data_IF_844075760551
#
_entry.id   IF_844075760551
#
_cell.length_a   1.000
_cell.length_b   1.000
_cell.length_c   1.000
_cell.angle_alpha   90.00
_cell.angle_beta   90.00
_cell.angle_gamma   90.00
#
_symmetry.space_group_name_H-M   'P 1'
#
loop_
_entity.id
_entity.type
_entity.pdbx_description
1 polymer ?
#
# COMPACT_ATOMS: atom_id res chain seq x y z
N UNK A 1 -18.13 -0.65 5.28
CA UNK A 1 -18.89 -0.53 4.31
C UNK A 1 -18.56 -1.50 2.88
N UNK A 2 -19.69 -2.41 2.65
CA UNK A 2 -19.45 -3.34 1.08
C UNK A 2 -20.46 -2.56 0.18
N UNK A 3 -19.47 -1.62 -0.93
CA UNK A 3 -20.70 -0.96 -2.12
C UNK A 3 -21.54 -0.11 -1.65
N UNK A 4 -21.17 0.62 -0.38
CA UNK A 4 -22.08 1.89 0.29
C UNK A 4 -23.05 0.85 1.37
N UNK A 5 -22.70 -0.19 1.84
CA UNK A 5 -23.91 -0.98 2.74
C UNK A 5 -22.87 -1.24 3.75
N UNK A 6 -23.51 -1.11 5.16
CA UNK A 6 -23.23 -1.15 6.12
C UNK A 6 -23.31 -2.90 6.81
N UNK A 7 -22.28 -3.58 7.42
CA UNK A 7 -22.06 -4.98 6.96
C UNK A 7 -21.33 -5.01 8.53
N UNK A 8 -22.37 -4.61 9.69
CA UNK A 8 -22.20 -4.84 11.21
C UNK A 8 -21.97 -6.33 11.46
N UNK A 9 -22.02 -6.96 10.59
CA UNK A 9 -22.87 -8.51 11.19
C UNK A 9 -21.42 -9.32 11.05
N UNK A 10 -20.80 -8.82 10.37
CA UNK A 10 -19.31 -9.37 10.09
C UNK A 10 -18.10 -8.78 10.20
N UNK A 11 -18.29 -7.89 10.97
CA UNK A 11 -17.38 -6.66 11.33
C UNK A 11 -16.95 -7.16 13.01
N UNK A 12 -15.74 -7.31 12.90
CA UNK A 12 -15.29 -7.45 14.36
C UNK A 12 -15.14 -6.07 14.87
N UNK A 13 -15.31 -6.01 16.48
CA UNK A 13 -14.85 -4.54 16.90
C UNK A 13 -14.33 -4.32 18.28
N UNK A 14 -12.84 -3.66 17.97
CA UNK A 14 -12.29 -3.36 19.53
C UNK A 14 -13.10 -2.57 19.98
N UNK A 15 -12.56 -2.82 21.17
CA UNK A 15 -13.45 -2.00 22.88
C UNK A 15 -12.57 -0.57 22.26
N UNK A 16 -13.08 0.87 23.23
CA UNK A 16 -12.44 2.09 22.85
C UNK A 16 -11.51 1.85 24.37
N UNK A 17 -10.28 2.21 23.82
CA UNK A 17 -8.61 2.26 24.90
C UNK A 17 -7.87 3.54 25.00
N UNK A 18 -8.13 3.89 26.04
CA UNK A 18 -7.67 5.33 26.15
C UNK A 18 -6.11 4.97 26.09
N UNK A 19 -5.37 6.36 25.31
CA UNK A 19 -3.40 6.43 25.88
C UNK A 19 -3.29 7.11 26.52
N UNK A 20 -2.01 6.85 26.64
CA UNK A 20 -1.18 8.04 27.65
C UNK A 20 -1.60 9.28 27.40
N UNK A 21 -1.53 9.97 25.76
CA UNK A 21 -1.37 11.04 26.03
C UNK A 21 -2.69 11.92 25.48
N UNK A 22 -3.44 11.28 26.09
CA UNK A 22 -5.32 11.57 26.02
C UNK A 22 -5.96 11.08 25.11
N UNK A 23 -5.76 10.72 24.06
CA UNK A 23 -6.16 10.48 22.87
C UNK A 23 -6.80 8.75 23.33
N UNK A 24 -7.83 8.69 22.48
CA UNK A 24 -8.02 7.37 22.19
C UNK A 24 -8.26 5.93 20.92
N UNK A 25 -7.81 5.13 21.03
CA UNK A 25 -8.16 3.65 20.27
C UNK A 25 -8.90 3.03 20.44
N UNK A 26 -9.49 2.78 18.83
CA UNK A 26 -10.17 1.61 18.55
C UNK A 26 -9.98 1.24 16.98
N UNK A 27 -10.99 -0.20 17.11
CA UNK A 27 -10.56 -1.00 15.41
C UNK A 27 -11.96 -1.42 14.92
N UNK A 28 -12.07 -1.55 13.87
CA UNK A 28 -12.97 -2.51 13.23
C UNK A 28 -12.13 -3.47 12.22
N UNK A 29 -12.41 -4.76 11.82
CA UNK A 29 -11.84 -5.65 10.64
C UNK A 29 -12.94 -6.23 10.38
N UNK A 30 -12.86 -6.66 8.93
CA UNK A 30 -13.66 -7.44 8.08
C UNK A 30 -12.76 -8.64 7.51
N UNK A 31 -13.43 -9.61 7.71
CA UNK A 31 -12.18 -10.65 6.38
C UNK A 31 -13.12 -10.35 4.76
N UNK A 32 -12.48 -10.28 4.30
CA UNK A 32 -12.11 -10.09 2.85
C UNK A 32 -11.84 -10.48 1.63
N UNK A 33 -12.59 -11.24 0.49
CA UNK A 33 -11.79 -11.66 -0.15
C UNK A 33 -10.60 -11.04 -0.99
N UNK A 34 -9.54 -11.60 -1.61
CA UNK A 34 -8.98 -10.42 -2.51
C UNK A 34 -9.40 -9.45 -3.58
N UNK A 35 -10.14 -10.59 -4.11
CA UNK A 35 -11.26 -9.81 -5.14
C UNK A 35 -12.08 -9.18 -5.19
N UNK A 36 -12.46 -8.95 -3.77
CA UNK A 36 -13.68 -7.87 -3.30
C UNK A 36 -12.96 -6.41 -2.76
N UNK A 37 -11.56 -6.80 -2.66
CA UNK A 37 -11.31 -5.58 -1.30
C UNK A 37 -11.48 -3.88 -1.70
N UNK A 38 -11.63 -3.67 -3.09
CA UNK A 38 -11.67 -2.72 -3.63
C UNK A 38 -13.43 -1.91 -3.54
N UNK A 39 -13.95 -2.78 -3.34
CA UNK A 39 -15.78 -2.64 -2.81
C UNK A 39 -16.10 -2.56 -2.01
N UNK A 40 -14.98 -2.59 -0.49
CA UNK A 40 -14.75 -2.22 0.96
C UNK A 40 -14.18 -0.76 0.72
N UNK A 41 -14.68 -0.03 1.48
CA UNK A 41 -14.39 1.11 2.56
C UNK A 41 -14.55 1.25 3.94
N UNK A 42 -13.81 1.64 4.67
CA UNK A 42 -14.16 2.30 5.97
C UNK A 42 -14.83 3.16 5.89
N UNK A 43 -15.51 3.59 7.07
CA UNK A 43 -15.80 4.72 7.38
C UNK A 43 -15.78 4.94 8.64
N UNK A 44 -15.15 6.20 8.98
CA UNK A 44 -14.99 6.57 10.22
C UNK A 44 -15.70 7.96 10.48
N UNK A 45 -16.80 7.58 11.65
CA UNK A 45 -17.49 8.87 12.44
C UNK A 45 -16.62 9.72 13.68
N UNK A 46 -16.18 10.54 13.88
CA UNK A 46 -15.65 11.67 15.00
C UNK A 46 -16.49 12.92 14.97
N UNK A 47 -16.51 13.16 15.89
CA UNK A 47 -17.37 14.61 16.41
C UNK A 47 -16.07 16.06 16.18
N UNK A 48 -15.01 15.60 15.76
CA UNK A 48 -13.78 16.39 15.37
C UNK A 48 -13.93 16.53 13.78
N UNK A 49 -14.62 16.00 12.93
CA UNK A 49 -14.90 16.10 11.43
C UNK A 49 -15.68 16.64 11.10
N UNK A 50 -15.95 17.24 10.52
CA UNK A 50 -17.54 17.73 9.61
C UNK A 50 -17.96 16.89 8.46
N UNK A 51 -17.11 15.70 8.29
CA UNK A 51 -18.04 14.92 7.53
C UNK A 51 -17.54 13.42 7.94
N UNK A 52 -18.15 12.34 7.45
CA UNK A 52 -17.58 11.19 7.96
C UNK A 52 -15.97 11.14 6.72
N UNK A 53 -15.27 10.36 7.44
CA UNK A 53 -13.68 9.74 6.12
C UNK A 53 -14.09 8.50 5.87
N UNK A 54 -13.98 8.35 4.35
CA UNK A 54 -14.18 7.34 3.94
C UNK A 54 -12.80 6.95 3.23
N UNK A 55 -12.48 6.13 3.87
CA UNK A 55 -10.85 5.44 3.64
C UNK A 55 -11.38 3.68 2.75
N UNK A 56 -10.25 3.53 1.25
CA UNK A 56 -10.65 2.24 0.67
C UNK A 56 -9.28 2.15 1.26
N UNK A 57 -9.16 0.66 0.78
CA UNK A 57 -7.94 -0.52 1.18
C UNK A 57 -6.93 -0.11 0.36
N UNK A 58 -6.03 -0.08 1.05
CA UNK A 58 -4.49 0.94 0.18
C UNK A 58 -3.80 -0.41 -0.57
N UNK A 59 -3.63 0.06 -1.70
CA UNK A 59 -3.06 -1.69 -2.33
C UNK A 59 -1.69 -1.71 -2.07
N UNK A 60 -1.85 -3.09 -2.52
CA UNK A 60 -0.49 -3.85 -1.83
C UNK A 60 0.84 -3.57 -3.05
N UNK A 61 1.60 -3.44 -2.06
CA UNK A 61 3.13 -2.83 -2.60
C UNK A 61 3.94 -3.87 -2.93
N UNK A 62 3.81 -3.81 -4.63
CA UNK A 62 4.28 -5.43 -4.85
C UNK A 62 6.12 -4.97 -5.09
N UNK A 63 6.49 -5.63 -4.01
CA UNK A 63 8.09 -5.01 -3.81
C UNK A 63 8.93 -5.79 -4.74
N UNK A 64 8.64 -7.45 -5.24
CA UNK A 64 9.49 -7.90 -5.70
C UNK A 64 9.44 -7.70 -7.66
N UNK A 65 8.42 -7.12 -7.49
CA UNK A 65 8.44 -6.34 -9.02
C UNK A 65 9.18 -4.65 -9.15
N UNK A 66 9.27 -4.21 -8.03
CA UNK A 66 10.09 -2.70 -7.54
C UNK A 66 11.45 -3.52 -7.73
N UNK A 67 11.90 -4.49 -6.96
CA UNK A 67 13.18 -5.25 -6.94
C UNK A 67 13.90 -5.66 -8.28
N UNK A 68 12.73 -6.10 -9.17
CA UNK A 68 12.95 -6.91 -10.11
C UNK A 68 13.40 -5.78 -11.14
N UNK A 69 12.73 -4.40 -11.10
CA UNK A 69 13.08 -3.65 -12.08
C UNK A 69 14.45 -2.83 -11.49
N UNK A 70 14.19 -2.86 -10.72
CA UNK A 70 15.66 -2.02 -10.22
C UNK A 70 16.79 -3.06 -10.34
N UNK A 71 16.84 -4.16 -10.03
CA UNK A 71 18.06 -4.79 -10.27
C UNK A 71 18.36 -4.89 -12.02
N UNK A 72 17.13 -4.66 -13.18
CA UNK A 72 17.58 -4.63 -14.59
C UNK A 72 18.06 -3.62 -14.91
N UNK A 73 17.48 -2.79 -14.36
CA UNK A 73 18.21 -1.16 -14.86
C UNK A 73 19.41 -1.39 -14.15
N UNK A 74 19.71 -1.96 -13.44
CA UNK A 74 21.54 -1.26 -12.87
C UNK A 74 22.39 -2.53 -13.69
N UNK A 75 21.63 -3.51 -13.99
CA UNK A 75 22.52 -4.54 -15.16
C UNK A 75 22.49 -3.78 -16.95
N UNK A 76 21.58 -3.03 -16.86
CA UNK A 76 21.54 -2.14 -18.37
C UNK A 76 22.78 -1.24 -17.84
N UNK A 77 23.07 -0.83 -17.28
CA UNK A 77 23.96 0.42 -16.95
C UNK A 77 25.01 -0.26 -16.94
N UNK A 78 25.56 -1.44 -16.19
CA UNK A 78 26.73 -2.07 -16.36
C UNK A 78 27.23 -2.46 -17.75
N UNK A 79 26.24 -3.06 -18.52
CA UNK A 79 26.14 -3.40 -19.33
C UNK A 79 26.77 -2.49 -20.63
N UNK A 80 26.20 -1.30 -20.94
CA UNK A 80 26.44 0.21 -21.38
C UNK A 80 27.93 0.21 -21.04
N UNK A 81 28.43 0.43 -20.10
CA UNK A 81 29.64 0.90 -18.99
C UNK A 81 30.50 0.04 -19.94
N UNK A 82 30.73 -1.12 -19.65
CA UNK A 82 31.23 -2.33 -19.77
C UNK A 82 31.37 -1.80 -22.05
N UNK A 83 30.11 -2.02 -22.35
CA UNK A 83 30.23 -1.69 -24.14
C UNK A 83 31.30 -0.52 -24.66
N UNK A 84 31.02 0.61 -23.85
CA UNK A 84 31.40 1.98 -23.65
C UNK A 84 33.37 1.88 -23.71
N UNK A 85 33.49 0.89 -22.73
CA UNK A 85 34.55 1.10 -22.33
C UNK A 85 35.77 0.19 -23.55
N UNK A 86 35.08 -1.34 -23.63
CA UNK A 86 35.28 -1.87 -25.04
C UNK A 86 35.56 -1.36 -26.06
N UNK A 87 34.42 -0.73 -26.69
CA UNK A 87 34.55 -0.06 -27.90
C UNK A 87 35.99 1.02 -27.71
N UNK A 88 36.12 1.89 -26.18
CA UNK A 88 37.26 2.55 -26.96
C UNK A 88 38.57 1.85 -26.56
N UNK A 89 38.29 0.78 -25.83
CA UNK A 89 39.67 0.11 -26.02
C UNK A 89 39.93 -0.27 -27.39
N UNK A 90 39.04 -0.93 -27.85
CA UNK A 90 39.53 -1.87 -29.74
C UNK A 90 39.87 -0.53 -30.17
N UNK A 91 39.03 1.22 -30.64
CA UNK A 91 39.33 1.95 -31.22
C UNK A 91 40.67 2.69 -31.18
N UNK A 92 41.52 2.54 -29.39
CA UNK A 92 42.67 2.70 -29.42
C UNK A 92 43.70 2.47 -29.51
N UNK A 93 43.42 0.94 -30.62
CA UNK A 93 44.49 -0.17 -30.81
C UNK A 93 44.17 0.06 -32.56
#
# INVERSE_FOLDING_TARGET
>A
LKDGEVRDQDTEWGSVVPNSNGSYYTWASIEARPEEKDMYRCRVEHASLPEPLLLAWEPESNLLIIVLAVAVAILAVIAIIAGFAFWKYRSAR
#
